data_IF_188944766887
#
_entry.id   IF_188944766887
#
_cell.length_a   1.000
_cell.length_b   1.000
_cell.length_c   1.000
_cell.angle_alpha   90.00
_cell.angle_beta   90.00
_cell.angle_gamma   90.00
#
_symmetry.space_group_name_H-M   'P 1'
#
loop_
_entity.id
_entity.type
_entity.pdbx_description
1 polymer ?
#
# COMPACT_ATOMS: atom_id res chain seq x y z
N UNK A 1 13.53 -14.40 -24.12
CA UNK A 1 13.76 -14.07 -22.79
C UNK A 1 13.65 -14.47 -21.32
N UNK A 2 14.81 -13.15 -20.58
CA UNK A 2 15.01 -13.95 -19.62
C UNK A 2 13.55 -14.15 -18.20
N UNK A 3 13.61 -15.07 -18.13
CA UNK A 3 12.99 -15.29 -16.53
C UNK A 3 13.64 -14.54 -15.64
N UNK A 4 12.82 -14.08 -14.84
CA UNK A 4 13.24 -13.37 -13.79
C UNK A 4 12.98 -15.08 -13.04
N UNK A 5 14.23 -14.35 -11.75
CA UNK A 5 14.77 -15.33 -10.57
C UNK A 5 13.71 -15.14 -9.69
N UNK A 6 13.29 -16.18 -8.72
CA UNK A 6 12.21 -16.26 -7.61
C UNK A 6 12.60 -14.78 -7.02
N UNK A 7 13.87 -15.04 -6.35
CA UNK A 7 14.40 -13.60 -5.65
C UNK A 7 14.01 -12.74 -6.18
N UNK A 8 14.11 -12.15 -7.40
CA UNK A 8 13.47 -11.18 -8.07
C UNK A 8 12.20 -10.60 -8.16
N UNK A 9 11.49 -12.00 -8.34
CA UNK A 9 9.74 -12.02 -8.06
C UNK A 9 9.54 -11.31 -6.82
N UNK A 10 9.90 -11.99 -5.53
CA UNK A 10 9.66 -11.48 -4.64
C UNK A 10 9.66 -10.52 -4.16
N UNK A 11 11.02 -9.20 -4.49
CA UNK A 11 11.39 -8.24 -4.51
C UNK A 11 10.61 -7.26 -5.25
N UNK A 12 10.13 -7.42 -6.36
CA UNK A 12 9.10 -6.81 -7.44
C UNK A 12 7.56 -7.01 -7.22
N UNK A 13 6.54 -5.65 -7.20
CA UNK A 13 5.27 -5.40 -6.75
C UNK A 13 5.13 -4.99 -8.20
N UNK A 14 3.55 -5.84 -8.40
CA UNK A 14 3.42 -5.49 -9.71
C UNK A 14 2.38 -4.26 -9.68
N UNK A 15 1.93 -3.59 -10.86
CA UNK A 15 1.26 -2.82 -10.58
C UNK A 15 -0.58 -3.07 -10.05
N UNK A 16 -0.44 -4.05 -10.47
CA UNK A 16 -2.24 -4.73 -10.11
C UNK A 16 -2.06 -5.24 -8.32
N UNK A 17 -1.12 -5.94 -8.10
CA UNK A 17 -0.91 -5.66 -6.65
C UNK A 17 -0.72 -5.02 -5.63
N UNK A 18 0.26 -3.65 -5.98
CA UNK A 18 -0.37 -2.25 -5.79
C UNK A 18 -1.46 -1.67 -5.47
N UNK A 19 -1.84 -1.97 -6.55
CA UNK A 19 -3.53 -1.49 -6.59
C UNK A 19 -4.42 -2.40 -5.73
N UNK A 20 -4.19 -3.52 -5.54
CA UNK A 20 -5.05 -4.39 -4.51
C UNK A 20 -4.82 -3.98 -3.65
N UNK A 21 -3.54 -4.16 -3.26
CA UNK A 21 -2.99 -3.30 -1.57
C UNK A 21 -3.82 -2.12 -1.14
N UNK A 22 -3.87 -0.96 -2.20
CA UNK A 22 -4.32 0.25 -1.99
C UNK A 22 -5.96 0.21 -1.59
N UNK A 23 -6.39 -0.72 -2.97
CA UNK A 23 -7.92 -0.97 -2.18
C UNK A 23 -8.17 -1.46 -0.88
N UNK A 24 -7.10 -2.50 -0.54
CA UNK A 24 -7.77 -3.28 0.91
C UNK A 24 -7.43 -2.51 2.03
N UNK A 25 -6.36 -1.20 1.61
CA UNK A 25 -6.18 -0.47 2.71
C UNK A 25 -7.16 0.84 3.03
N UNK A 26 -8.04 1.38 1.86
CA UNK A 26 -8.80 2.00 1.85
C UNK A 26 -10.05 1.17 2.22
N UNK A 27 -10.55 0.26 2.04
CA UNK A 27 -11.39 -0.06 2.40
C UNK A 27 -11.64 -0.71 3.81
N UNK A 28 -10.33 -1.37 4.20
CA UNK A 28 -10.19 -1.11 6.12
C UNK A 28 -10.42 0.09 6.75
N UNK A 29 -9.64 0.63 5.97
CA UNK A 29 -10.18 2.06 6.77
C UNK A 29 -11.38 3.10 6.98
N UNK A 30 -12.33 2.86 5.91
CA UNK A 30 -13.51 2.82 5.65
C UNK A 30 -14.48 2.46 6.51
N UNK A 31 -14.18 0.81 6.51
CA UNK A 31 -14.58 0.18 7.52
C UNK A 31 -15.08 -0.19 8.70
N UNK A 32 -13.46 -0.15 9.17
CA UNK A 32 -12.88 -0.38 10.63
C UNK A 32 -12.18 1.16 10.80
N UNK A 33 -11.06 1.36 10.63
CA UNK A 33 -10.42 2.62 11.14
C UNK A 33 -11.20 4.11 11.17
N UNK A 34 -12.06 4.52 10.97
CA UNK A 34 -12.93 5.75 10.22
C UNK A 34 -13.61 5.74 11.61
N UNK A 35 -14.44 4.44 12.30
CA UNK A 35 -15.26 4.10 12.95
C UNK A 35 -14.82 3.56 14.69
N UNK A 36 -13.17 3.90 14.65
CA UNK A 36 -12.92 3.75 15.81
C UNK A 36 -12.32 5.40 16.79
N UNK A 37 -12.49 5.18 17.64
CA UNK A 37 -11.85 6.91 18.34
C UNK A 37 -10.44 7.65 18.31
N UNK A 38 -10.51 8.33 18.16
CA UNK A 38 -9.16 9.25 18.10
C UNK A 38 -7.78 8.79 18.52
N UNK A 39 -7.04 7.63 17.73
CA UNK A 39 -6.02 6.98 18.65
C UNK A 39 -5.00 7.77 18.97
N UNK A 40 -4.18 7.79 19.82
CA UNK A 40 -2.91 8.43 20.37
C UNK A 40 -1.52 7.82 20.89
N UNK A 41 -1.72 6.47 19.94
CA UNK A 41 -0.58 5.44 20.15
C UNK A 41 -0.15 5.54 18.48
N UNK A 42 1.19 5.70 18.76
CA UNK A 42 1.81 6.32 17.36
C UNK A 42 1.72 4.89 16.69
N UNK A 43 1.68 3.94 17.40
CA UNK A 43 1.88 2.46 16.79
C UNK A 43 0.21 2.26 16.29
N UNK A 44 -0.27 2.81 16.42
CA UNK A 44 -1.95 2.46 16.13
C UNK A 44 -1.64 2.19 14.71
N UNK A 45 -3.41 1.46 13.98
CA UNK A 45 -3.33 0.73 12.99
C UNK A 45 -3.95 2.28 11.67
N UNK A 46 -4.78 3.29 12.56
CA UNK A 46 -4.70 3.85 11.79
C UNK A 46 -3.42 4.24 10.94
N UNK A 47 -2.73 4.59 11.77
CA UNK A 47 -0.99 5.69 11.77
C UNK A 47 -0.06 4.19 10.52
N UNK A 48 -0.16 2.91 11.39
CA UNK A 48 0.05 2.40 9.79
C UNK A 48 -0.25 2.00 8.74
N UNK A 49 -1.79 2.94 8.61
CA UNK A 49 -2.75 2.32 7.37
C UNK A 49 -2.33 3.38 6.67
N UNK A 50 -2.16 4.79 7.34
CA UNK A 50 -1.79 5.98 6.53
C UNK A 50 -0.45 5.86 6.13
N UNK A 51 0.81 5.40 7.14
CA UNK A 51 1.81 5.50 6.60
C UNK A 51 1.98 4.62 5.30
N UNK A 52 1.41 3.02 5.34
CA UNK A 52 1.64 2.04 4.56
C UNK A 52 1.12 2.83 3.09
N UNK A 53 -0.39 3.56 2.99
CA UNK A 53 -1.09 3.70 1.94
C UNK A 53 -0.03 4.81 1.15
N UNK A 54 0.53 5.91 1.84
CA UNK A 54 1.77 6.58 1.20
C UNK A 54 2.74 6.08 0.61
N UNK A 55 3.31 5.04 1.03
CA UNK A 55 4.57 4.18 1.00
C UNK A 55 4.10 3.90 -0.75
N UNK A 56 2.86 3.10 -0.59
CA UNK A 56 2.25 2.12 -1.54
C UNK A 56 2.48 2.87 -2.35
N UNK A 57 1.25 4.28 -2.72
CA UNK A 57 0.72 5.26 -3.76
C UNK A 57 2.31 5.72 -4.22
N UNK A 58 3.39 5.72 -3.45
CA UNK A 58 4.73 6.42 -4.26
C UNK A 58 5.33 5.26 -4.81
N UNK A 59 5.09 3.94 -4.14
CA UNK A 59 5.37 2.63 -4.97
C UNK A 59 4.65 2.50 -6.33
N UNK A 60 3.84 2.87 -6.31
CA UNK A 60 3.02 2.41 -7.46
C UNK A 60 3.43 3.53 -8.82
N UNK A 61 3.26 4.85 -8.22
CA UNK A 61 3.75 5.88 -8.83
C UNK A 61 5.36 5.59 -9.76
N UNK A 62 6.02 5.15 -9.11
CA UNK A 62 7.45 5.10 -9.89
C UNK A 62 7.16 3.80 -10.60
N UNK A 63 6.39 2.88 -9.56
CA UNK A 63 6.32 1.57 -10.76
C UNK A 63 5.45 1.75 -12.44
N UNK A 64 4.42 2.67 -12.32
CA UNK A 64 3.84 2.93 -13.67
C UNK A 64 4.38 4.42 -14.45
N UNK A 65 5.31 4.72 -13.44
CA UNK A 65 6.33 6.05 -14.07
C UNK A 65 5.43 7.35 -14.13
N UNK A 66 4.11 7.37 -13.38
CA UNK A 66 3.59 8.25 -13.70
C UNK A 66 3.11 9.18 -11.93
N UNK A 67 3.08 10.02 -12.26
CA UNK A 67 2.75 10.37 -10.38
C UNK A 67 1.01 10.65 -10.43
N UNK A 68 0.38 9.22 -10.12
CA UNK A 68 -1.29 9.65 -10.13
C UNK A 68 -1.99 9.53 -8.55
N UNK A 69 -0.78 9.39 -7.30
CA UNK A 69 -1.00 9.84 -6.17
C UNK A 69 -0.05 11.39 -5.51
#
# INVERSE_FOLDING_TARGET
MEQMTEQEELKMFWESELHYLLMLLEDHKKDVLDKLPKDRDPYSEKRLNKSLTKKIQLRYNKTIGREIF
#
